data_IF_162461669673
#
_entry.id   IF_162461669673
#
_cell.length_a   1.000
_cell.length_b   1.000
_cell.length_c   1.000
_cell.angle_alpha   90.00
_cell.angle_beta   90.00
_cell.angle_gamma   90.00
#
_symmetry.space_group_name_H-M   'P 1'
#
loop_
_entity.id
_entity.type
_entity.pdbx_description
1 polymer ?
#
# COMPACT_ATOMS: atom_id res chain seq x y z
N UNK A 1 18.99 -38.95 -0.69
CA UNK A 1 18.93 -37.61 -0.40
C UNK A 1 18.22 -37.18 -1.60
N UNK A 2 16.99 -36.24 -1.85
CA UNK A 2 16.76 -35.72 -2.76
C UNK A 2 17.15 -34.30 -2.77
N UNK A 3 17.67 -33.36 -3.51
CA UNK A 3 17.68 -31.92 -3.04
C UNK A 3 16.30 -31.36 -3.04
N UNK A 4 16.64 -30.21 -1.99
CA UNK A 4 14.97 -29.72 -1.79
C UNK A 4 15.42 -28.37 -2.93
N UNK A 5 14.50 -28.81 -4.08
CA UNK A 5 13.89 -28.21 -5.11
C UNK A 5 13.51 -27.06 -4.66
N UNK A 6 13.41 -25.35 -4.56
CA UNK A 6 13.41 -24.26 -4.22
C UNK A 6 12.20 -24.15 -5.56
N UNK A 7 11.37 -24.17 -5.58
CA UNK A 7 10.51 -23.46 -6.97
C UNK A 7 9.70 -22.42 -6.47
N UNK A 8 9.08 -21.28 -7.09
CA UNK A 8 8.48 -20.67 -7.18
C UNK A 8 8.49 -19.38 -7.94
N UNK A 9 8.33 -17.89 -7.91
CA UNK A 9 7.63 -16.65 -8.65
C UNK A 9 8.22 -16.19 -8.35
N UNK A 10 9.42 -15.56 -9.28
CA UNK A 10 9.90 -14.22 -8.74
C UNK A 10 9.30 -12.63 -8.88
N UNK A 11 8.19 -13.01 -9.61
CA UNK A 11 7.57 -11.64 -9.99
C UNK A 11 6.68 -11.65 -8.52
N UNK A 12 6.29 -12.41 -7.78
CA UNK A 12 5.35 -12.55 -6.32
C UNK A 12 6.65 -11.84 -5.44
N UNK A 13 7.92 -12.07 -5.58
CA UNK A 13 8.84 -11.73 -4.89
C UNK A 13 8.83 -10.11 -5.00
N UNK A 14 9.17 -9.90 -6.01
CA UNK A 14 9.23 -7.89 -6.85
C UNK A 14 7.83 -7.34 -6.40
N UNK A 15 6.81 -8.12 -6.61
CA UNK A 15 5.46 -7.76 -5.87
C UNK A 15 5.47 -7.18 -4.20
N UNK A 16 5.92 -8.35 -3.60
CA UNK A 16 5.99 -8.34 -2.44
C UNK A 16 7.14 -7.02 -1.77
N UNK A 17 8.34 -6.82 -2.35
CA UNK A 17 8.71 -5.54 -2.57
C UNK A 17 8.14 -4.41 -2.65
N UNK A 18 7.74 -4.57 -3.62
CA UNK A 18 6.60 -3.06 -4.25
C UNK A 18 5.75 -2.57 -3.65
N UNK A 19 5.10 -3.63 -2.79
CA UNK A 19 4.19 -3.26 -1.18
C UNK A 19 4.61 -2.44 -0.05
N UNK A 20 5.64 -2.46 -0.24
CA UNK A 20 6.59 -1.43 1.16
C UNK A 20 6.19 0.30 0.49
N UNK A 21 6.27 0.05 -0.58
CA UNK A 21 5.69 1.75 -0.97
C UNK A 21 4.72 2.27 -0.23
N UNK A 22 3.01 1.42 -1.10
CA UNK A 22 1.73 1.74 -0.63
C UNK A 22 1.60 1.49 1.33
N UNK A 23 2.38 0.20 1.70
CA UNK A 23 2.42 0.10 3.12
C UNK A 23 3.22 1.26 3.80
N UNK A 24 3.97 1.79 3.67
CA UNK A 24 4.35 3.01 4.36
C UNK A 24 3.33 4.38 4.28
N UNK A 25 3.41 4.67 3.13
CA UNK A 25 2.42 5.58 1.95
C UNK A 25 0.77 5.87 2.72
N UNK A 26 0.01 4.46 3.21
CA UNK A 26 -1.06 4.20 3.65
C UNK A 26 -0.80 4.75 5.22
N UNK A 27 0.35 4.17 6.25
CA UNK A 27 0.50 4.36 7.63
C UNK A 27 0.76 5.59 7.47
N UNK A 28 1.06 6.61 6.80
CA UNK A 28 1.69 7.92 7.28
C UNK A 28 0.32 8.49 7.04
N UNK A 29 -0.55 8.35 5.90
CA UNK A 29 -1.46 9.20 5.60
C UNK A 29 -2.83 9.15 6.89
N UNK A 30 -2.97 8.01 7.20
CA UNK A 30 -3.57 7.78 7.98
C UNK A 30 -3.15 7.81 9.35
N UNK A 31 -1.85 8.13 9.93
CA UNK A 31 -1.32 8.22 10.86
C UNK A 31 -1.78 10.02 10.66
N UNK A 32 -1.30 10.71 9.92
CA UNK A 32 -1.58 12.35 10.32
C UNK A 32 -3.22 12.51 10.01
N UNK A 33 -4.06 12.27 9.36
CA UNK A 33 -5.30 11.97 9.59
C UNK A 33 -6.14 11.75 11.05
N UNK A 34 -5.73 10.74 11.79
CA UNK A 34 -6.21 10.33 13.01
C UNK A 34 -5.23 11.47 13.72
N UNK A 35 -3.87 11.61 13.64
CA UNK A 35 -3.74 12.87 14.66
C UNK A 35 -4.65 14.33 14.42
N UNK A 36 -4.60 14.27 13.24
CA UNK A 36 -5.17 15.48 12.42
C UNK A 36 -6.73 15.78 13.65
N UNK A 37 -7.21 14.74 13.63
CA UNK A 37 -8.75 14.36 14.25
C UNK A 37 -8.94 14.55 15.62
N UNK A 38 -7.36 14.13 16.17
CA UNK A 38 -7.68 13.83 17.73
C UNK A 38 -6.97 15.68 18.52
N UNK A 39 -6.69 16.19 17.65
CA UNK A 39 -6.50 17.68 18.01
C UNK A 39 -7.70 18.47 17.37
N UNK A 40 -8.37 18.08 16.24
CA UNK A 40 -9.77 18.58 15.81
C UNK A 40 -10.66 18.11 15.57
N UNK A 41 -11.36 17.35 16.79
CA UNK A 41 -12.48 16.46 16.52
C UNK A 41 -13.52 16.82 15.39
N UNK A 42 -14.08 18.50 15.63
CA UNK A 42 -15.27 18.84 14.96
C UNK A 42 -14.52 18.71 13.07
N UNK A 43 -13.67 18.57 12.76
CA UNK A 43 -12.80 19.19 11.63
C UNK A 43 -12.88 17.69 11.04
N UNK A 44 -13.22 16.40 11.49
CA UNK A 44 -13.14 15.40 11.06
C UNK A 44 -13.87 15.05 9.44
N UNK A 45 -14.46 15.82 9.18
CA UNK A 45 -15.21 15.67 7.71
C UNK A 45 -14.16 16.21 7.00
N UNK A 46 -13.84 17.22 7.33
CA UNK A 46 -12.42 18.28 6.38
C UNK A 46 -11.22 17.07 6.11
N UNK A 47 -11.27 16.89 7.25
CA UNK A 47 -9.48 16.06 7.03
C UNK A 47 -9.90 14.40 6.61
N UNK A 48 -11.04 13.88 6.12
CA UNK A 48 -11.25 12.74 6.34
C UNK A 48 -11.10 12.82 4.49
N UNK A 49 -11.71 13.47 3.77
CA UNK A 49 -11.81 13.88 2.51
C UNK A 49 -10.36 13.69 1.96
N UNK A 50 -9.08 14.51 2.09
CA UNK A 50 -8.06 14.35 1.67
C UNK A 50 -7.16 13.34 1.81
N UNK A 51 -7.62 12.59 3.57
CA UNK A 51 -6.99 11.52 3.95
C UNK A 51 -7.92 10.10 2.67
N UNK A 52 -8.89 10.11 2.33
CA UNK A 52 -8.92 9.20 1.39
C UNK A 52 -8.86 9.27 0.13
N UNK A 53 -8.96 10.24 -0.34
CA UNK A 53 -7.96 10.81 -1.75
C UNK A 53 -6.56 10.45 -2.09
N UNK A 54 -6.07 10.88 -0.89
CA UNK A 54 -4.33 10.33 -0.83
C UNK A 54 -4.49 8.80 -0.36
N UNK A 55 -4.94 8.41 0.30
CA UNK A 55 -5.05 6.47 0.08
C UNK A 55 -5.29 5.94 -1.10
N UNK A 56 -6.18 6.67 -1.73
CA UNK A 56 -6.42 5.56 -3.16
C UNK A 56 -5.31 6.40 -3.85
N UNK A 57 -4.72 7.35 -4.56
CA UNK A 57 -3.35 7.72 -5.01
C UNK A 57 -2.22 6.48 -4.81
N UNK A 58 -2.62 6.26 -3.46
CA UNK A 58 -1.37 5.20 -3.05
C UNK A 58 -1.05 4.45 -3.57
N UNK A 59 -2.56 3.50 -3.05
CA UNK A 59 -2.89 2.25 -3.53
C UNK A 59 -2.76 2.14 -5.03
N UNK A 60 -3.53 2.94 -5.76
CA UNK A 60 -3.00 3.16 -7.56
C UNK A 60 -2.07 2.57 -7.63
N UNK A 61 -0.75 2.74 -7.34
CA UNK A 61 0.32 2.13 -7.77
C UNK A 61 0.86 0.77 -7.02
N UNK A 62 0.08 0.33 -5.93
CA UNK A 62 -0.08 -0.67 -5.19
C UNK A 62 -0.73 -1.75 -6.28
N UNK A 63 -2.04 -1.12 -6.32
CA UNK A 63 -2.76 -2.16 -7.99
C UNK A 63 -2.23 -2.69 -9.40
N UNK A 64 -1.76 -1.62 -9.63
CA UNK A 64 -0.41 -1.84 -10.89
C UNK A 64 0.44 -2.43 -10.64
N UNK A 65 1.23 -2.62 -9.69
CA UNK A 65 2.38 -3.53 -9.06
C UNK A 65 1.69 -4.66 -8.98
N UNK A 66 0.56 -5.19 -8.45
CA UNK A 66 -0.41 -6.02 -8.67
C UNK A 66 -0.53 -7.06 -9.85
N UNK A 67 -1.00 -6.07 -10.42
CA UNK A 67 -1.39 -6.67 -12.23
C UNK A 67 -0.39 -6.85 -12.87
N UNK A 68 1.06 -5.92 -12.93
CA UNK A 68 2.41 -6.27 -13.34
C UNK A 68 3.07 -8.08 -12.70
N UNK A 69 2.78 -8.45 -11.42
CA UNK A 69 3.16 -9.80 -11.11
C UNK A 69 2.59 -10.44 -11.84
N UNK A 70 1.64 -10.88 -12.63
CA UNK A 70 0.74 -11.36 -12.86
C UNK A 70 0.54 -11.42 -14.45
N UNK A 71 0.92 -10.35 -15.01
CA UNK A 71 0.55 -10.39 -16.26
C UNK A 71 1.84 -10.71 -17.09
N UNK A 72 3.17 -10.19 -16.44
CA UNK A 72 4.13 -10.05 -17.21
C UNK A 72 5.00 -11.43 -16.81
N UNK A 73 5.49 -11.90 -17.99
CA UNK A 73 5.83 -13.25 -17.70
C UNK A 73 7.36 -13.56 -18.18
#
# INVERSE_FOLDING_TARGET
MTPLEISGSLNVLGYGLATLGPAIGVALIFYAGINGIARQPEARGTIMQPVYIGFAIVEALAILGFVLAFVVR
#
